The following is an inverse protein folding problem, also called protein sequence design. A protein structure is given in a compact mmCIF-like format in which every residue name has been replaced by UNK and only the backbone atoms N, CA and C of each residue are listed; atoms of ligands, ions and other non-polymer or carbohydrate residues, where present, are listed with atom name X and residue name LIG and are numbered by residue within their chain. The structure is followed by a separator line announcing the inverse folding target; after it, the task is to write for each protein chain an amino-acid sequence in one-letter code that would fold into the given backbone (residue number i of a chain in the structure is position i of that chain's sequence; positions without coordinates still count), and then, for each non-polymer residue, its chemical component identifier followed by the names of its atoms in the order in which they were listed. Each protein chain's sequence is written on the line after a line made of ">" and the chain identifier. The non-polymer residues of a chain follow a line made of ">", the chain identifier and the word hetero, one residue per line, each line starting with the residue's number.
data_IF_890761933188
#
_entry.id   IF_890761933188
#
_cell.length_a   1.000
_cell.length_b   1.000
_cell.length_c   1.000
_cell.angle_alpha   90.00
_cell.angle_beta   90.00
_cell.angle_gamma   90.00
#
_symmetry.space_group_name_H-M   'P 1'
#
loop_
_entity.id
_entity.type
_entity.pdbx_description
1 polymer ?
#
# COMPACT_ATOMS: atom_id res chain seq x y z
N UNK A 1 -13.13 -4.61 -7.11
CA UNK A 1 -11.91 -3.51 -6.26
C UNK A 1 -10.79 -3.38 -6.36
N UNK A 2 -9.88 -4.79 -6.53
CA UNK A 2 -8.93 -4.13 -6.55
C UNK A 2 -8.49 -3.83 -8.05
N UNK A 3 -7.37 -3.22 -8.54
CA UNK A 3 -6.44 -2.56 -10.04
C UNK A 3 -5.41 -3.14 -10.26
N UNK A 4 -5.31 -3.69 -9.96
CA UNK A 4 -3.48 -4.07 -9.87
C UNK A 4 -2.51 -3.08 -9.64
N UNK A 5 -3.43 -1.62 -9.37
CA UNK A 5 -1.76 -1.42 -8.80
C UNK A 5 -2.50 -0.72 -6.89
N UNK A 6 -3.90 -0.71 -6.41
CA UNK A 6 -3.84 -0.49 -5.56
C UNK A 6 -5.61 -1.01 -5.35
N UNK A 7 -6.27 -0.71 -4.03
CA UNK A 7 -7.75 -0.54 -3.96
C UNK A 7 -8.90 0.45 -4.50
N UNK A 8 -9.64 0.25 -5.27
CA UNK A 8 -10.26 1.53 -5.30
C UNK A 8 -11.60 1.62 -4.35
N UNK A 9 -11.71 2.92 -4.48
CA UNK A 9 -13.23 3.71 -3.63
C UNK A 9 -14.27 2.91 -3.95
N UNK A 10 -14.67 2.52 -5.58
CA UNK A 10 -15.67 1.96 -5.83
C UNK A 10 -15.47 0.37 -6.57
N UNK A 11 -16.23 -0.60 -6.74
CA UNK A 11 -15.83 -1.61 -7.65
C UNK A 11 -16.42 -1.29 -8.94
N UNK A 12 -15.52 -1.40 -9.83
CA UNK A 12 -15.84 -1.60 -11.76
C UNK A 12 -17.21 -2.21 -11.81
N UNK A 13 -18.07 -3.18 -10.51
CA UNK A 13 -19.24 -3.76 -10.74
C UNK A 13 -20.19 -2.46 -10.80
N UNK A 14 -20.12 -1.60 -9.58
CA UNK A 14 -21.06 -0.62 -9.06
C UNK A 14 -21.78 0.07 -10.59
N UNK A 15 -22.96 0.25 -10.55
CA UNK A 15 -23.45 1.28 -11.47
C UNK A 15 -22.74 3.08 -11.86
N UNK A 16 -22.13 3.20 -10.19
CA UNK A 16 -21.50 4.94 -10.02
C UNK A 16 -20.26 4.91 -10.58
N UNK A 17 -19.75 3.41 -10.72
CA UNK A 17 -17.80 3.35 -10.92
C UNK A 17 -17.59 4.51 -11.75
N UNK A 18 -16.81 5.44 -11.54
CA UNK A 18 -15.61 6.15 -12.64
C UNK A 18 -14.37 6.32 -12.48
N UNK A 19 -13.67 5.20 -13.10
CA UNK A 19 -11.99 5.78 -12.77
C UNK A 19 -11.42 6.62 -12.21
N UNK A 20 -12.21 8.03 -12.90
CA UNK A 20 -11.65 9.71 -12.94
C UNK A 20 -12.65 10.26 -11.41
N UNK A 21 -13.66 9.84 -10.85
CA UNK A 21 -14.32 10.27 -10.41
C UNK A 21 -13.72 9.90 -8.74
N UNK A 22 -13.64 10.81 -8.08
CA UNK A 22 -12.58 10.95 -7.16
C UNK A 22 -12.96 10.37 -6.09
N UNK A 23 -14.16 9.98 -5.49
CA UNK A 23 -14.76 8.50 -4.62
C UNK A 23 -15.10 7.61 -5.06
N UNK A 24 -15.55 7.51 -6.38
CA UNK A 24 -16.09 6.83 -6.78
C UNK A 24 -15.26 5.53 -7.99
N UNK A 25 -14.51 5.67 -8.04
CA UNK A 25 -13.71 4.46 -8.67
C UNK A 25 -12.39 4.82 -8.64
N UNK A 26 -11.47 5.97 -8.39
CA UNK A 26 -10.03 6.39 -7.88
C UNK A 26 -9.57 5.24 -6.86
N UNK A 27 -8.39 5.26 -6.59
CA UNK A 27 -7.67 4.49 -6.09
C UNK A 27 -6.83 5.54 -5.18
N UNK A 28 -6.83 4.96 -3.53
CA UNK A 28 -6.38 5.97 -2.71
C UNK A 28 -4.58 5.15 -2.21
N UNK A 29 -3.90 5.69 -2.21
CA UNK A 29 -2.30 4.63 -1.53
C UNK A 29 -2.91 4.37 -0.04
N UNK A 30 -3.60 5.56 0.60
CA UNK A 30 -3.77 5.70 2.11
C UNK A 30 -4.40 4.54 2.37
N UNK A 31 -5.99 4.32 1.84
CA UNK A 31 -6.53 3.01 1.76
C UNK A 31 -6.52 1.82 1.66
N UNK A 32 -5.71 1.79 0.20
CA UNK A 32 -4.96 0.80 -0.37
C UNK A 32 -4.06 -0.11 1.15
N UNK A 33 -3.32 0.91 1.46
CA UNK A 33 -2.08 0.15 2.97
C UNK A 33 -2.84 -0.08 4.10
N UNK A 34 -3.90 0.48 4.32
CA UNK A 34 -5.20 0.12 5.32
C UNK A 34 -5.53 -1.11 5.33
N UNK A 35 -6.04 -1.36 3.72
CA UNK A 35 -7.02 -2.97 3.27
C UNK A 35 -5.75 -3.85 3.24
N UNK A 36 -4.76 -3.57 3.17
CA UNK A 36 -4.04 -4.89 3.08
C UNK A 36 -3.45 -5.34 4.78
N UNK A 37 -3.29 -3.95 5.06
CA UNK A 37 -2.99 -4.44 6.69
C UNK A 37 -4.09 -4.82 7.38
N UNK A 38 -5.15 -4.54 7.28
CA UNK A 38 -6.81 -5.07 7.32
C UNK A 38 -6.26 -6.90 6.85
N UNK A 39 -6.48 -6.89 5.58
CA UNK A 39 -6.29 -8.61 5.18
C UNK A 39 -5.17 -9.35 5.95
N UNK A 40 -3.96 -8.90 6.32
CA UNK A 40 -2.94 -9.00 7.18
C UNK A 40 -3.28 -9.45 8.51
N UNK A 41 -4.18 -8.61 8.89
CA UNK A 41 -4.52 -9.00 10.46
C UNK A 41 -5.67 -9.86 10.70
N UNK A 42 -6.22 -10.08 9.54
CA UNK A 42 -7.38 -11.37 9.81
C UNK A 42 -7.12 -12.52 9.20
N UNK A 43 -5.53 -12.63 8.55
CA UNK A 43 -4.86 -13.31 7.84
C UNK A 43 -4.63 -14.08 6.66
N UNK A 44 -4.92 -13.01 5.62
CA UNK A 44 -4.72 -12.96 4.44
C UNK A 44 -3.54 -12.10 4.35
N UNK A 45 -2.64 -12.87 3.99
CA UNK A 45 -1.42 -12.59 3.93
C UNK A 45 -0.73 -12.30 2.85
N UNK A 46 -0.74 -13.82 2.08
CA UNK A 46 -0.58 -13.55 0.61
C UNK A 46 -1.42 -12.45 -0.02
N UNK A 47 -2.98 -12.32 -0.07
CA UNK A 47 -3.33 -11.36 -0.39
C UNK A 47 -2.93 -9.94 -0.52
N UNK A 48 -2.69 -9.73 1.04
CA UNK A 48 -1.56 -8.34 2.11
C UNK A 48 -0.36 -7.91 1.68
N UNK A 49 0.32 -9.44 0.74
CA UNK A 49 1.55 -9.46 0.16
C UNK A 49 1.27 -8.61 -1.48
N UNK A 50 0.16 -9.52 -1.97
CA UNK A 50 0.24 -8.98 -3.58
C UNK A 50 -0.39 -7.09 -3.34
N UNK A 51 -1.00 -6.72 -2.92
CA UNK A 51 -1.65 -5.54 -2.70
C UNK A 51 -0.17 -4.28 -1.87
N UNK A 52 0.41 -4.84 -1.40
CA UNK A 52 1.43 -4.01 -0.36
C UNK A 52 2.26 -3.95 -1.56
N UNK A 53 2.96 -4.82 -2.67
CA UNK A 53 3.52 -5.45 -3.50
C UNK A 53 3.20 -3.98 -4.64
N UNK A 54 1.59 -4.34 -5.32
CA UNK A 54 1.19 -3.24 -5.99
C UNK A 54 1.29 -1.75 -5.80
N UNK A 55 1.49 -1.12 -4.30
CA UNK A 55 1.49 -0.01 -4.34
C UNK A 55 2.83 0.39 -3.93
N UNK A 56 4.18 -0.31 -3.77
CA UNK A 56 5.57 -0.02 -3.64
C UNK A 56 5.57 0.28 -5.23
N UNK A 57 5.33 -0.79 -6.29
CA UNK A 57 5.62 -0.30 -7.59
C UNK A 57 4.50 1.06 -8.49
N UNK A 58 3.45 1.28 -7.68
CA UNK A 58 2.42 2.02 -7.90
C UNK A 58 3.63 3.56 -7.40
N UNK A 59 4.28 3.55 -6.47
CA UNK A 59 5.30 4.68 -5.58
C UNK A 59 6.16 4.46 -6.47
N UNK A 60 6.95 3.65 -6.96
CA UNK A 60 8.34 3.88 -8.11
C UNK A 60 7.54 4.37 -8.93
N UNK A 61 6.63 4.20 -9.95
CA UNK A 61 5.96 4.54 -11.29
C UNK A 61 5.68 6.55 -10.77
N UNK A 62 5.43 6.57 -9.43
CA UNK A 62 5.30 8.00 -9.20
C UNK A 62 6.59 8.82 -8.12
N UNK A 63 7.67 8.60 -8.90
CA UNK A 63 9.02 8.65 -8.44
C UNK A 63 9.28 8.55 -6.95
N UNK A 64 8.76 7.51 -6.17
CA UNK A 64 8.38 7.51 -4.68
C UNK A 64 7.60 8.63 -4.00
N UNK A 65 6.69 9.34 -4.98
CA UNK A 65 5.72 10.69 -4.18
C UNK A 65 4.63 10.13 -4.60
N UNK A 66 3.71 9.38 -3.96
CA UNK A 66 3.06 8.95 -4.04
C UNK A 66 1.91 9.95 -3.92
N UNK A 67 0.84 9.91 -5.13
CA UNK A 67 -0.35 11.00 -4.57
C UNK A 67 -1.47 11.27 -3.96
N UNK A 68 -2.32 11.89 -3.32
CA UNK A 68 -3.50 11.92 -2.65
C UNK A 68 -4.01 10.71 -3.87
N UNK A 69 -4.21 10.53 -4.53
CA UNK A 69 -5.25 9.95 -5.11
C UNK A 69 -4.58 9.40 -6.88
N UNK A 70 -4.87 8.38 -7.25
CA UNK A 70 -4.48 8.19 -8.82
C UNK A 70 -6.11 7.69 -9.64
N UNK A 71 -6.26 7.31 -10.89
CA UNK A 71 -7.26 7.02 -11.63
C UNK A 71 -7.22 5.63 -11.21
N UNK A 72 -8.35 5.12 -11.37
CA UNK A 72 -9.33 3.73 -10.85
C UNK A 72 -9.09 2.22 -12.05
N UNK A 73 -8.44 3.00 -13.24
CA UNK A 73 -7.75 1.94 -14.11
C UNK A 73 -7.28 0.65 -14.07
N UNK A 74 -7.82 -0.26 -14.68
CA UNK A 74 -6.65 -1.78 -14.39
C UNK A 74 -5.56 -1.09 -14.87
N UNK A 75 -4.96 -1.80 -13.88
CA UNK A 75 -3.46 -1.93 -14.24
C UNK A 75 -3.17 -2.88 -15.93
N UNK A 76 -2.68 -2.06 -16.95
CA UNK A 76 -2.75 -2.63 -18.57
C UNK A 76 -1.27 -2.67 -18.54
N UNK A 77 -0.78 -3.20 -19.56
CA UNK A 77 0.53 -3.53 -20.61
C UNK A 77 1.08 -1.82 -20.60
N UNK A 78 0.39 -0.87 -20.75
CA UNK A 78 1.20 0.39 -20.38
C UNK A 78 2.42 0.66 -19.41
N UNK A 79 1.85 -0.26 -18.52
CA UNK A 79 3.01 -0.48 -17.00
C UNK A 79 2.69 0.68 -16.05
N UNK A 80 1.79 1.53 -16.31
CA UNK A 80 1.82 3.17 -15.11
C UNK A 80 0.42 3.34 -14.57
N UNK A 81 0.78 3.62 -13.52
CA UNK A 81 -0.66 4.09 -13.09
C UNK A 81 -1.14 5.02 -13.79
N UNK A 82 -2.43 5.48 -14.25
CA UNK A 82 -2.88 7.19 -14.63
C UNK A 82 -3.00 8.07 -13.84
N UNK A 83 -2.39 9.34 -13.86
CA UNK A 83 -2.84 10.32 -12.82
C UNK A 83 -4.00 10.78 -12.51
N UNK A 84 -4.35 11.56 -11.85
CA UNK A 84 -5.74 12.30 -11.23
C UNK A 84 -5.22 13.85 -11.12
N UNK A 85 -5.19 14.69 -12.22
CA UNK A 85 -4.78 15.94 -12.94
C UNK A 85 -4.80 16.95 -11.28
N UNK A 86 -5.90 16.73 -9.83
CA UNK A 86 -5.78 17.73 -9.19
C UNK A 86 -5.76 17.33 -8.23
N UNK A 87 -4.76 15.99 -8.01
CA UNK A 87 -4.35 15.67 -6.45
C UNK A 87 -3.08 16.12 -6.37
N UNK A 88 -3.14 16.16 -5.19
CA UNK A 88 -1.88 16.83 -4.71
C UNK A 88 -0.73 15.20 -4.38
N UNK A 89 0.61 16.16 -4.58
CA UNK A 89 1.71 15.57 -4.67
C UNK A 89 2.99 16.38 -3.92
N UNK A 90 3.78 16.26 -2.93
CA UNK A 90 3.11 14.75 -2.03
C UNK A 90 2.30 15.43 -0.98
N UNK A 91 1.18 14.09 -0.99
CA UNK A 91 0.08 14.25 -0.21
C UNK A 91 0.26 13.73 1.69
N UNK A 92 -0.24 14.10 2.44
CA UNK A 92 0.28 13.95 3.63
C UNK A 92 0.13 12.34 4.36
N UNK A 93 -1.03 12.05 4.11
CA UNK A 93 -1.80 10.76 3.98
C UNK A 93 -0.82 9.58 2.73
N UNK A 94 -0.88 9.90 2.02
CA UNK A 94 -0.28 9.12 1.03
C UNK A 94 1.15 8.89 1.24
N UNK A 95 1.75 9.73 2.04
CA UNK A 95 3.42 9.65 2.67
C UNK A 95 3.19 8.51 3.50
N UNK A 96 2.11 8.35 4.23
CA UNK A 96 1.99 7.11 5.35
C UNK A 96 2.38 5.64 4.79
N UNK A 97 1.68 5.90 3.47
CA UNK A 97 1.08 4.25 3.04
C UNK A 97 2.19 3.30 2.80
N UNK A 98 3.42 3.79 2.14
CA UNK A 98 4.65 3.02 2.21
C UNK A 98 5.01 1.74 3.29
N UNK A 99 5.47 3.26 4.62
CA UNK A 99 5.78 2.81 5.55
C UNK A 99 4.72 1.98 6.45
N UNK A 100 3.70 1.85 6.42
CA UNK A 100 2.33 0.91 6.44
C UNK A 100 2.61 -0.35 6.01
N UNK A 101 2.55 -0.42 4.67
CA UNK A 101 2.86 -1.09 3.46
C UNK A 101 4.01 -2.24 3.89
N UNK A 102 5.75 -1.40 4.80
CA UNK A 102 6.35 -2.23 5.06
C UNK A 102 6.13 -3.21 6.00
N UNK A 103 5.34 -2.08 7.30
CA UNK A 103 4.74 -3.12 8.47
C UNK A 103 4.20 -4.10 8.41
N UNK A 104 3.32 -3.72 7.44
CA UNK A 104 2.73 -5.17 7.27
C UNK A 104 3.12 -6.49 6.60
N UNK A 105 4.27 -6.31 5.31
CA UNK A 105 4.74 -7.22 5.18
C UNK A 105 5.85 -8.05 5.84
N UNK A 106 6.66 -7.20 7.04
CA UNK A 106 7.26 -7.22 7.90
C UNK A 106 6.61 -8.17 8.79
N UNK A 107 5.22 -7.65 9.42
CA UNK A 107 4.72 -8.53 10.41
C UNK A 107 4.71 -7.69 11.73
N UNK A 108 5.20 -6.69 11.62
CA UNK A 108 5.56 -5.72 12.83
C UNK A 108 4.46 -5.36 13.70
N UNK A 109 4.62 -6.30 14.76
CA UNK A 109 3.30 -5.74 15.46
C UNK A 109 4.08 -5.35 17.07
N UNK A 110 3.19 -4.35 18.31
CA UNK A 110 3.57 -4.46 19.68
C UNK A 110 2.87 -5.53 19.87
N UNK A 111 3.31 -6.47 20.70
CA UNK A 111 2.17 -7.40 22.01
C UNK A 111 3.31 -7.16 23.25
N UNK A 112 2.54 -6.96 24.13
CA UNK A 112 3.17 -7.16 25.32
C UNK A 112 4.22 -6.43 25.47
N UNK A 113 4.24 -5.19 25.15
CA UNK A 113 5.24 -4.61 25.30
C UNK A 113 6.97 -4.75 24.61
N UNK A 114 6.99 -5.93 23.72
CA UNK A 114 7.81 -6.14 22.55
C UNK A 114 7.30 -6.34 21.37
N UNK A 115 8.66 -5.60 20.62
CA UNK A 115 8.42 -5.72 19.16
C UNK A 115 8.36 -7.23 18.54
N UNK A 116 7.53 -7.55 17.73
CA UNK A 116 7.05 -8.80 17.38
C UNK A 116 6.93 -8.64 15.50
N UNK A 117 8.20 -10.07 15.10
CA UNK A 117 8.13 -10.10 13.79
C UNK A 117 7.61 -10.76 13.64
N UNK A 118 6.77 -11.39 12.29
CA UNK A 118 6.25 -12.22 11.10
C UNK A 118 5.74 -12.24 9.73
N UNK A 119 6.91 -11.94 9.46
CA UNK A 119 7.38 -11.57 7.82
C UNK A 119 6.53 -12.36 6.68
N UNK A 120 5.94 -11.59 5.69
CA UNK A 120 5.16 -12.72 4.67
C UNK A 120 5.70 -11.81 3.53
N UNK A 121 6.45 -11.96 3.22
CA UNK A 121 7.32 -10.63 1.85
C UNK A 121 7.04 -11.56 0.71
N UNK A 122 6.72 -11.12 -0.37
CA UNK A 122 6.39 -11.92 -1.43
C UNK A 122 7.64 -11.78 -2.23
N UNK A 123 8.11 -13.17 -3.25
CA UNK A 123 9.02 -13.34 -3.78
C UNK A 123 9.79 -12.42 -4.83
N UNK A 124 8.42 -11.39 -5.19
CA UNK A 124 8.53 -10.54 -6.24
C UNK A 124 9.44 -9.22 -5.44
N UNK A 125 9.09 -9.00 -4.03
CA UNK A 125 9.93 -8.16 -3.30
C UNK A 125 11.46 -8.53 -3.09
N UNK A 126 12.02 -10.02 -3.35
CA UNK A 126 13.47 -10.51 -3.00
C UNK A 126 13.01 -10.21 -1.09
N UNK A 127 14.40 -9.93 -1.01
CA UNK A 127 14.62 -10.21 1.12
C UNK A 127 14.77 -8.42 1.21
N UNK A 128 13.94 -8.21 2.43
CA UNK A 128 13.79 -7.02 3.19
C UNK A 128 14.95 -7.09 4.54
N UNK A 129 15.32 -6.24 4.45
CA UNK A 129 15.93 -6.08 6.00
C UNK A 129 15.64 -4.77 6.31
N UNK A 130 15.60 -4.53 7.60
CA UNK A 130 15.37 -3.14 8.36
C UNK A 130 16.15 -3.50 9.50
N UNK A 131 17.06 -2.45 9.63
CA UNK A 131 17.91 -2.28 10.45
C UNK A 131 17.74 -0.65 11.53
N UNK A 132 18.75 -1.12 12.80
CA UNK A 132 18.08 0.76 13.48
C UNK A 132 17.14 0.55 14.18
N UNK A 133 16.29 0.02 14.13
CA UNK A 133 14.52 -0.44 14.14
C UNK A 133 14.25 0.29 15.92
N UNK A 134 14.42 1.48 16.06
CA UNK A 134 14.38 2.29 17.36
C UNK A 134 12.61 1.61 18.10
N UNK A 135 12.36 1.15 19.30
CA UNK A 135 11.77 0.67 20.11
C UNK A 135 11.73 1.09 21.31
N UNK A 136 10.97 1.87 21.98
CA UNK A 136 11.05 2.47 23.18
C UNK A 136 12.31 3.23 23.85
N UNK A 137 12.74 4.22 22.76
CA UNK A 137 13.76 4.79 22.65
C UNK A 137 15.38 4.06 22.81
N UNK A 138 14.81 2.55 22.53
CA UNK A 138 16.56 1.57 21.90
C UNK A 138 16.30 1.23 20.66
N UNK A 139 17.61 0.92 20.31
CA UNK A 139 17.52 0.13 18.79
C UNK A 139 17.63 -0.96 19.27
N UNK A 140 16.80 -1.68 18.14
CA UNK A 140 17.05 -3.25 18.18
C UNK A 140 18.14 -3.42 17.07
N UNK A 141 19.76 -4.26 17.32
CA UNK A 141 20.28 -4.90 16.30
C UNK A 141 20.09 -6.16 16.19
N UNK A 142 20.08 -6.27 15.03
CA UNK A 142 19.86 -7.47 14.63
C UNK A 142 20.71 -8.29 14.92
#
# INVERSE_FOLDING_TARGET
>A
MFSGWGIRSMSADDAGYNPLEYHNGTVWPHDTAICAEGMRRYGFYDEAGVVCHALLDAAERFSSQLPEVFAGFPRDHSGVPVEYPAALKPQSWAAGAPLLALRTLLGLDVVDGKLRSRPHVPDALGKLRLTNVGYRGRHESP
#
